data_IF_321698070667
#
_entry.id   IF_321698070667
#
_cell.length_a   1.000
_cell.length_b   1.000
_cell.length_c   1.000
_cell.angle_alpha   90.00
_cell.angle_beta   90.00
_cell.angle_gamma   90.00
#
_symmetry.space_group_name_H-M   'P 1'
#
loop_
_entity.id
_entity.type
_entity.pdbx_description
1 polymer ?
#
# COMPACT_ATOMS: atom_id res chain seq x y z
N UNK A 1 4.80 -9.74 -2.69
CA UNK A 1 3.59 -8.05 -2.74
C UNK A 1 3.78 -7.10 -3.61
N UNK A 2 5.19 -7.26 -4.32
CA UNK A 2 5.78 -6.61 -5.80
C UNK A 2 4.50 -7.30 -7.00
N UNK A 3 4.25 -8.64 -6.69
CA UNK A 3 3.10 -9.17 -7.73
C UNK A 3 1.98 -9.51 -7.61
N UNK A 4 1.60 -8.45 -6.27
CA UNK A 4 0.21 -8.67 -6.51
C UNK A 4 -0.29 -6.70 -5.85
N UNK A 5 0.48 -5.90 -6.30
CA UNK A 5 -0.29 -5.24 -5.89
C UNK A 5 1.29 -3.54 -6.59
N UNK A 6 0.23 -3.12 -7.47
CA UNK A 6 1.02 -1.82 -8.61
C UNK A 6 0.26 -1.13 -8.81
N UNK A 7 1.30 -0.08 -8.92
CA UNK A 7 1.22 1.24 -9.81
C UNK A 7 1.46 1.73 -10.57
N UNK A 8 0.27 1.40 -11.44
CA UNK A 8 0.63 1.65 -13.34
C UNK A 8 0.02 2.91 -13.70
N UNK A 9 1.00 3.04 -14.76
CA UNK A 9 0.16 4.55 -15.87
C UNK A 9 -0.11 3.82 -16.94
N UNK A 10 -1.55 4.61 -16.94
CA UNK A 10 -2.36 3.94 -18.56
C UNK A 10 -2.90 5.29 -19.13
N UNK A 11 -2.42 5.58 -20.41
CA UNK A 11 -3.28 6.46 -21.58
C UNK A 11 -3.34 7.84 -20.45
N UNK A 12 -2.45 8.35 -19.86
CA UNK A 12 -2.47 9.08 -18.96
C UNK A 12 -2.71 9.10 -17.92
N UNK A 13 -3.87 8.37 -17.29
CA UNK A 13 -3.95 7.78 -15.83
C UNK A 13 -3.26 7.05 -15.04
N UNK A 14 -3.03 7.90 -13.99
CA UNK A 14 -2.56 6.82 -12.93
C UNK A 14 -3.62 5.42 -11.83
N UNK A 15 -3.42 4.27 -12.17
CA UNK A 15 -3.95 3.06 -11.65
C UNK A 15 -3.35 2.58 -10.46
N UNK A 16 -4.23 1.94 -9.01
CA UNK A 16 -3.70 0.73 -8.19
C UNK A 16 -4.26 0.03 -9.02
N UNK A 17 -3.35 -1.05 -8.95
CA UNK A 17 -3.82 -2.76 -9.12
C UNK A 17 -3.74 -3.26 -8.06
N UNK A 18 -4.49 -4.80 -7.69
CA UNK A 18 -4.61 -5.53 -6.37
C UNK A 18 -4.95 -6.87 -6.97
N UNK A 19 -4.03 -7.89 -6.65
CA UNK A 19 -4.76 -9.13 -6.46
C UNK A 19 -3.91 -9.68 -4.87
N UNK A 20 -5.51 -10.13 -4.56
CA UNK A 20 -5.00 -10.50 -2.79
C UNK A 20 -4.53 -11.25 -3.15
N UNK A 21 -3.54 -12.35 -2.40
CA UNK A 21 -3.29 -13.46 -2.36
C UNK A 21 -4.47 -14.23 -1.27
N UNK A 22 -4.83 -15.55 -1.37
CA UNK A 22 -5.25 -16.30 -0.66
C UNK A 22 -4.49 -16.24 0.66
N UNK A 23 -5.49 -16.52 1.85
CA UNK A 23 -5.22 -16.02 3.43
C UNK A 23 -5.71 -17.33 4.18
N UNK A 24 -5.36 -17.08 5.45
CA UNK A 24 -5.72 -18.80 6.17
C UNK A 24 -7.29 -17.71 6.38
N UNK A 25 -8.42 -19.28 7.02
CA UNK A 25 -9.29 -19.09 7.13
C UNK A 25 -9.61 -17.74 8.40
N UNK A 26 -10.72 -16.95 8.53
CA UNK A 26 -10.54 -16.02 9.85
C UNK A 26 -9.70 -15.17 9.62
N UNK A 27 -9.22 -15.07 8.57
CA UNK A 27 -7.82 -13.64 8.70
C UNK A 27 -9.03 -12.97 7.34
N UNK A 28 -8.55 -10.96 7.45
CA UNK A 28 -8.64 -10.57 7.04
C UNK A 28 -7.85 -9.46 6.18
N UNK A 29 -7.65 -9.32 4.81
CA UNK A 29 -6.29 -8.18 4.28
C UNK A 29 -6.83 -6.63 5.11
N UNK A 30 -5.69 -5.87 5.05
CA UNK A 30 -5.81 -4.56 5.48
C UNK A 30 -4.89 -4.09 5.02
N UNK A 31 -5.41 -3.71 3.43
CA UNK A 31 -4.52 -2.44 2.49
C UNK A 31 -5.09 -1.27 2.57
N UNK A 32 -3.90 -0.52 3.27
CA UNK A 32 -4.17 1.10 3.13
C UNK A 32 -3.03 1.70 2.67
N UNK A 33 -3.18 2.39 1.68
CA UNK A 33 -2.10 3.42 0.55
C UNK A 33 -2.55 5.06 0.78
N UNK A 34 -1.10 5.67 1.74
CA UNK A 34 -1.47 6.77 1.51
C UNK A 34 -0.44 7.10 0.50
N UNK A 35 -0.89 8.30 0.13
CA UNK A 35 -0.14 9.09 -0.74
C UNK A 35 0.16 10.87 -0.11
N UNK A 36 1.14 11.14 0.21
CA UNK A 36 1.54 12.12 0.72
C UNK A 36 2.09 13.45 -0.35
N UNK A 37 1.89 14.37 -0.55
CA UNK A 37 1.91 15.37 -1.74
C UNK A 37 3.28 16.28 -1.09
N UNK A 38 3.67 16.87 -2.27
CA UNK A 38 4.39 18.09 -1.32
C UNK A 38 3.91 19.18 -0.70
N UNK A 39 2.97 19.63 -1.04
CA UNK A 39 2.11 20.59 -0.17
C UNK A 39 1.97 20.30 1.16
N UNK A 40 2.53 19.13 1.47
CA UNK A 40 1.78 18.51 2.76
C UNK A 40 0.28 18.50 2.85
N UNK A 41 -0.15 17.58 1.92
CA UNK A 41 -1.72 17.57 1.96
C UNK A 41 -1.13 15.58 1.61
N UNK A 42 -2.58 14.84 2.22
CA UNK A 42 -2.34 13.61 1.86
C UNK A 42 -3.60 12.92 1.80
N UNK A 43 -3.91 12.06 1.01
CA UNK A 43 -5.15 11.40 0.64
C UNK A 43 -4.95 10.23 0.59
N UNK A 44 -5.98 8.65 0.97
CA UNK A 44 -5.41 7.77 0.78
C UNK A 44 -6.53 6.80 0.30
N UNK A 45 -6.07 5.29 0.09
CA UNK A 45 -6.99 4.34 -0.76
C UNK A 45 -7.12 3.40 0.58
N UNK A 46 -8.16 2.68 1.17
CA UNK A 46 -8.49 1.64 2.26
C UNK A 46 -9.91 0.68 1.69
N UNK A 47 -9.75 -0.18 2.39
CA UNK A 47 -11.67 -0.78 2.37
C UNK A 47 -12.26 0.12 2.94
N UNK A 48 -12.16 0.69 4.48
CA UNK A 48 -12.99 1.54 4.90
C UNK A 48 -12.48 3.02 4.76
N UNK A 49 -13.98 4.07 4.66
CA UNK A 49 -12.94 5.21 3.89
C UNK A 49 -14.45 5.97 4.19
N UNK A 50 -14.84 7.10 4.74
CA UNK A 50 -15.69 8.00 4.44
C UNK A 50 -15.97 8.57 3.25
N UNK A 51 -14.92 8.57 1.91
CA UNK A 51 -15.23 8.84 0.42
C UNK A 51 -15.53 7.90 -0.70
N UNK A 52 -16.63 7.39 -0.88
CA UNK A 52 -16.75 6.31 -1.63
C UNK A 52 -15.76 6.14 -3.14
N UNK A 53 -15.32 7.31 -3.12
CA UNK A 53 -14.29 7.85 -4.40
C UNK A 53 -12.68 6.98 -4.15
N UNK A 54 -12.64 6.79 -2.65
CA UNK A 54 -11.49 6.41 -2.29
C UNK A 54 -11.01 4.90 -1.54
N UNK A 55 -12.52 4.05 -1.36
CA UNK A 55 -12.65 3.00 -1.55
C UNK A 55 -12.07 2.21 -2.17
N UNK A 56 -11.06 0.94 -1.59
CA UNK A 56 -11.12 -0.37 -2.59
C UNK A 56 -11.45 -1.77 -1.99
N UNK A 57 -11.42 -2.78 -2.60
CA UNK A 57 -11.95 -4.08 -1.97
C UNK A 57 -10.81 -4.22 -1.28
N UNK A 58 -11.12 -4.90 0.14
CA UNK A 58 -9.94 -6.00 1.47
C UNK A 58 -10.08 -7.42 0.61
N UNK A 59 -10.46 -8.13 -0.18
CA UNK A 59 -10.22 -8.98 -1.19
C UNK A 59 -10.50 -9.24 -2.55
N UNK A 60 -10.26 -10.70 -3.10
CA UNK A 60 -10.36 -10.55 -4.73
C UNK A 60 -8.91 -9.96 -5.25
N UNK A 61 -9.60 -9.27 -6.67
CA UNK A 61 -8.78 -8.51 -7.27
C UNK A 61 -9.22 -7.15 -7.46
N UNK A 62 -8.77 -6.05 -7.91
CA UNK A 62 -9.42 -4.75 -8.25
C UNK A 62 -8.19 -3.73 -9.33
N UNK A 63 -9.11 -2.99 -9.91
CA UNK A 63 -8.33 -1.86 -10.70
C UNK A 63 -8.54 -0.71 -10.37
N UNK A 64 -8.30 0.28 -9.40
CA UNK A 64 -8.87 1.53 -9.35
C UNK A 64 -8.01 2.58 -9.76
N UNK A 65 -8.96 3.63 -10.65
CA UNK A 65 -8.37 5.01 -10.69
C UNK A 65 -7.56 5.50 -9.55
N UNK A 66 -6.18 6.31 -9.23
CA UNK A 66 -5.98 7.04 -8.46
C UNK A 66 -6.46 8.14 -8.85
N UNK A 67 -7.51 8.74 -8.51
CA UNK A 67 -7.98 10.36 -8.59
C UNK A 67 -7.59 11.56 -8.07
N UNK A 68 -6.68 10.74 -6.91
CA UNK A 68 -6.20 11.68 -5.81
C UNK A 68 -4.94 12.32 -6.50
N UNK A 69 -4.42 11.80 -7.68
CA UNK A 69 -2.60 11.62 -8.15
C UNK A 69 -3.33 12.59 -10.11
N UNK A 70 -3.18 13.69 -9.53
CA UNK A 70 -3.55 14.60 -10.61
C UNK A 70 -2.40 14.76 -11.38
N UNK A 71 -0.94 15.02 -10.69
CA UNK A 71 0.10 15.24 -11.53
C UNK A 71 1.16 14.49 -10.50
N UNK A 72 2.00 13.57 -10.83
CA UNK A 72 3.03 12.45 -10.12
C UNK A 72 3.60 13.35 -10.06
N UNK A 73 4.47 14.89 -10.44
CA UNK A 73 5.69 15.42 -9.73
C UNK A 73 4.91 16.10 -8.62
N UNK A 74 3.88 16.27 -8.33
CA UNK A 74 3.42 16.42 -6.91
C UNK A 74 3.61 15.93 -5.84
N UNK A 75 3.27 14.40 -6.24
CA UNK A 75 3.79 13.48 -5.00
C UNK A 75 5.24 13.28 -4.57
N UNK A 76 5.14 12.99 -3.04
CA UNK A 76 6.64 13.32 -2.39
C UNK A 76 6.75 12.12 -2.37
N UNK A 77 5.86 10.64 -1.80
CA UNK A 77 6.00 9.45 -1.43
C UNK A 77 4.84 8.89 -1.44
N UNK A 78 4.64 7.61 -1.28
CA UNK A 78 4.17 6.70 -0.76
C UNK A 78 4.19 6.04 0.65
N UNK A 79 3.10 5.84 1.42
CA UNK A 79 2.79 4.89 2.21
C UNK A 79 2.21 4.04 2.20
N UNK A 80 2.39 2.83 2.04
CA UNK A 80 1.68 1.36 2.05
C UNK A 80 1.55 0.59 3.36
N UNK A 81 0.50 0.21 3.98
CA UNK A 81 0.21 -0.85 5.11
C UNK A 81 -0.33 -1.73 4.63
N UNK A 82 0.31 -2.86 5.25
CA UNK A 82 -0.24 -4.04 4.64
C UNK A 82 -0.26 -5.14 6.16
N UNK A 83 -1.63 -5.53 6.63
CA UNK A 83 -1.73 -6.35 7.20
C UNK A 83 -2.80 -7.41 6.77
N UNK A 84 -2.57 -8.79 7.87
CA UNK A 84 -3.08 -9.55 7.93
C UNK A 84 -4.28 -9.37 9.10
N UNK A 85 -5.39 -9.16 9.53
CA UNK A 85 -6.03 -8.93 10.87
C UNK A 85 -6.96 -10.07 11.02
N UNK A 86 -6.87 -10.93 12.28
CA UNK A 86 -7.89 -11.77 12.45
C UNK A 86 -9.00 -10.70 13.73
N UNK A 87 -10.75 -11.28 13.26
CA UNK A 87 -11.67 -9.89 13.90
C UNK A 87 -11.43 -10.36 15.69
N UNK A 88 -10.99 -11.36 16.11
CA UNK A 88 -10.68 -11.83 17.68
C UNK A 88 -9.30 -11.38 18.01
N UNK A 89 -8.56 -11.55 17.41
CA UNK A 89 -7.32 -11.09 18.15
C UNK A 89 -6.08 -9.76 17.10
N UNK A 90 -7.08 -9.30 16.54
CA UNK A 90 -6.51 -7.99 15.94
C UNK A 90 -5.16 -8.55 14.81
N UNK A 91 -4.48 -7.77 14.57
CA UNK A 91 -3.35 -7.47 13.44
C UNK A 91 -1.95 -8.25 14.42
N UNK A 92 -0.94 -9.00 13.68
CA UNK A 92 0.37 -9.65 14.33
C UNK A 92 1.23 -8.89 13.99
N UNK A 93 1.17 -7.42 13.16
CA UNK A 93 2.26 -6.86 12.87
C UNK A 93 1.84 -5.92 10.98
N UNK A 94 2.44 -5.23 10.88
CA UNK A 94 2.44 -4.71 9.60
C UNK A 94 3.71 -4.74 8.71
N UNK A 95 3.75 -4.84 7.42
CA UNK A 95 4.59 -4.44 6.06
C UNK A 95 4.46 -2.95 5.92
N UNK A 96 5.16 -2.17 6.11
CA UNK A 96 5.39 -0.96 6.07
C UNK A 96 6.05 -0.74 4.46
N UNK A 97 5.72 -0.53 3.54
CA UNK A 97 6.54 0.36 2.41
C UNK A 97 6.27 1.33 2.07
N UNK A 98 7.28 2.22 2.03
CA UNK A 98 7.75 3.66 1.50
C UNK A 98 8.37 3.49 0.32
N UNK A 99 7.56 4.62 -0.64
CA UNK A 99 8.68 4.97 -2.07
C UNK A 99 8.42 6.57 -2.22
N UNK A 100 9.95 6.90 -1.75
CA UNK A 100 10.18 8.84 -1.95
C UNK A 100 9.93 8.52 -3.66
N UNK A 101 9.23 9.85 -4.27
CA UNK A 101 9.76 9.68 -5.69
C UNK A 101 11.08 9.88 -6.18
N UNK A 102 11.72 10.88 -5.19
CA UNK A 102 13.23 11.36 -5.22
C UNK A 102 14.34 10.20 -5.02
N UNK A 103 13.51 9.01 -4.39
CA UNK A 103 14.17 8.12 -4.01
C UNK A 103 15.38 7.60 -2.64
N UNK A 104 14.85 9.14 -2.01
CA UNK A 104 15.65 9.39 -0.84
C UNK A 104 15.46 8.36 0.14
N UNK A 105 14.20 7.85 0.19
CA UNK A 105 13.50 6.77 1.31
C UNK A 105 12.47 5.89 0.49
N UNK A 106 13.44 4.68 0.21
CA UNK A 106 12.92 3.46 -0.40
C UNK A 106 12.88 2.16 0.68
N UNK A 107 11.99 1.88 1.10
CA UNK A 107 11.70 0.80 2.51
C UNK A 107 10.68 -0.17 2.31
N UNK A 108 11.05 -1.75 2.40
CA UNK A 108 9.67 -2.94 2.68
C UNK A 108 10.59 -3.22 3.96
N UNK A 109 9.49 -2.53 5.08
CA UNK A 109 9.52 -3.50 6.56
C UNK A 109 8.83 -3.90 7.39
N UNK A 110 8.63 -5.23 7.31
CA UNK A 110 7.18 -5.57 8.65
C UNK A 110 7.98 -5.35 9.85
N UNK A 111 6.98 -4.48 10.49
CA UNK A 111 6.86 -3.92 12.09
C UNK A 111 6.01 -4.98 12.73
N UNK A 112 6.44 -5.87 13.69
CA UNK A 112 5.63 -6.52 14.67
C UNK A 112 4.69 -5.75 15.67
N UNK A 113 3.24 -5.92 15.91
CA UNK A 113 2.88 -5.12 16.96
C UNK A 113 3.37 -6.12 18.76
N UNK A 114 3.82 -7.12 18.79
CA UNK A 114 4.84 -7.93 19.77
C UNK A 114 6.43 -6.79 19.98
N UNK A 115 6.42 -6.42 20.96
CA UNK A 115 7.94 -6.01 21.64
C UNK A 115 9.03 -7.02 21.57
N UNK A 116 8.81 -7.90 21.63
CA UNK A 116 9.68 -9.47 21.78
C UNK A 116 10.28 -9.93 20.54
N UNK A 117 8.99 -9.73 19.27
CA UNK A 117 9.28 -10.06 17.90
C UNK A 117 10.15 -9.01 17.06
N UNK A 118 11.66 -9.15 16.31
CA UNK A 118 11.77 -8.14 16.16
C UNK A 118 11.05 -7.59 14.69
N UNK A 119 11.59 -6.60 14.24
CA UNK A 119 11.04 -6.19 12.86
C UNK A 119 12.23 -6.43 11.61
N UNK A 120 11.49 -6.86 11.03
CA UNK A 120 12.69 -7.43 9.64
C UNK A 120 12.18 -6.04 8.86
N UNK A 121 13.85 -6.66 7.72
CA UNK A 121 13.80 -5.67 7.00
C UNK A 121 13.90 -6.29 5.14
N UNK A 122 12.87 -5.91 4.22
CA UNK A 122 13.04 -6.66 3.42
C UNK A 122 13.31 -5.69 1.85
N UNK A 123 13.75 -4.42 2.60
CA UNK A 123 14.44 -3.23 1.29
C UNK A 123 15.24 -4.04 0.53
N UNK A 124 15.84 -4.77 0.65
CA UNK A 124 17.14 -5.38 -0.20
C UNK A 124 16.71 -6.03 -1.32
N UNK A 125 15.71 -7.17 -1.06
CA UNK A 125 14.79 -8.34 -1.37
C UNK A 125 13.64 -7.89 -1.89
N UNK A 126 12.59 -6.46 -1.71
CA UNK A 126 11.44 -6.09 -2.37
C UNK A 126 11.87 -5.40 -3.51
N UNK A 127 10.53 -5.88 -4.76
CA UNK A 127 11.10 -5.22 -6.33
C UNK A 127 10.17 -4.24 -6.39
N UNK A 128 10.45 -2.87 -6.27
CA UNK A 128 10.13 -1.53 -6.18
C UNK A 128 9.72 -1.37 -7.58
N UNK A 129 10.75 -1.17 -8.04
CA UNK A 129 10.54 -1.22 -9.91
C UNK A 129 9.25 -1.87 -10.28
N UNK A 130 9.17 -3.27 -10.00
CA UNK A 130 7.84 -4.00 -10.34
C UNK A 130 6.73 -2.94 -9.98
N UNK A 131 6.87 -2.80 -8.64
CA UNK A 131 5.59 -2.31 -7.58
C UNK A 131 5.20 -0.84 -8.48
N UNK A 132 6.57 0.06 -8.61
CA UNK A 132 6.02 1.38 -9.17
C UNK A 132 6.19 1.88 -10.55
N UNK A 133 5.05 1.68 -11.29
CA UNK A 133 5.46 2.01 -12.82
C UNK A 133 4.62 3.16 -13.02
N UNK A 134 4.58 4.11 -12.03
CA UNK A 134 4.42 5.55 -12.69
C UNK A 134 5.68 6.89 -12.88
#
# INVERSE_FOLDING_TARGET
>A
MADQLRFVKENGKYYIECTYPEIPEGYEWSLGITIHNKDGTRDGYSPIGRNPEWLIPGEGSFKKEATVVTNINNVDFFNIMISLKHPKSGSLGALNIVYSMDKSDIRAKFVSNSAIIPSENYSATFDFDKMFQW
#
